data_IF_334110561581
#
_entry.id   IF_334110561581
#
_cell.length_a   1.000
_cell.length_b   1.000
_cell.length_c   1.000
_cell.angle_alpha   90.00
_cell.angle_beta   90.00
_cell.angle_gamma   90.00
#
_symmetry.space_group_name_H-M   'P 1'
#
loop_
_entity.id
_entity.type
_entity.pdbx_description
1 polymer ?
#
# COMPACT_ATOMS: atom_id res chain seq x y z
N UNK A 1 -2.75 28.77 2.66
CA UNK A 1 -1.77 27.46 2.65
C UNK A 1 -1.38 27.65 1.66
N UNK A 2 0.24 28.19 1.46
CA UNK A 2 0.92 27.79 0.11
C UNK A 2 1.15 26.32 0.48
N UNK A 3 1.05 25.53 -0.35
CA UNK A 3 2.06 24.38 -0.83
C UNK A 3 3.40 24.29 -1.05
N UNK A 4 3.76 23.88 0.10
CA UNK A 4 5.56 23.66 0.10
C UNK A 4 5.89 22.31 -0.99
N UNK A 5 6.95 22.41 -2.11
CA UNK A 5 7.08 21.35 -2.92
C UNK A 5 8.09 21.11 -2.71
N UNK A 6 8.36 19.76 -2.10
CA UNK A 6 9.74 18.79 -1.83
C UNK A 6 10.40 18.75 -2.85
N UNK A 7 11.23 20.01 -3.09
CA UNK A 7 12.15 20.06 -4.06
C UNK A 7 13.36 19.09 -3.31
N UNK A 8 14.19 19.45 -2.12
CA UNK A 8 15.41 18.38 -1.45
C UNK A 8 14.95 18.00 -0.03
N UNK A 9 15.64 17.18 0.18
CA UNK A 9 15.30 16.04 1.53
C UNK A 9 15.63 17.38 2.67
N UNK A 10 14.56 17.11 2.93
CA UNK A 10 14.60 18.46 4.32
C UNK A 10 15.36 18.56 5.41
N UNK A 11 16.14 19.50 5.66
CA UNK A 11 16.90 19.50 7.25
C UNK A 11 16.55 18.57 8.12
N UNK A 12 17.35 18.51 9.02
CA UNK A 12 17.17 16.68 9.88
C UNK A 12 16.35 17.62 11.06
N UNK A 13 16.59 19.18 11.62
CA UNK A 13 15.72 20.02 12.40
C UNK A 13 13.87 19.96 11.86
N UNK A 14 13.74 19.92 10.36
CA UNK A 14 12.19 20.50 9.92
C UNK A 14 11.27 18.55 9.89
N UNK A 15 12.17 17.92 9.47
CA UNK A 15 11.96 16.45 9.47
C UNK A 15 11.22 15.90 11.13
N UNK A 16 12.10 16.86 12.16
CA UNK A 16 11.68 16.40 13.62
C UNK A 16 10.27 17.12 13.51
N UNK A 17 10.56 18.31 13.65
CA UNK A 17 9.13 18.62 13.72
C UNK A 17 8.12 18.71 12.78
N UNK A 18 7.78 17.91 11.78
CA UNK A 18 6.74 17.10 10.74
C UNK A 18 6.60 15.92 11.57
N UNK A 19 7.64 15.38 12.37
CA UNK A 19 7.45 14.11 13.19
C UNK A 19 6.49 14.00 14.26
N UNK A 20 6.77 15.40 15.37
CA UNK A 20 6.08 15.55 16.04
C UNK A 20 4.55 16.00 15.57
N UNK A 21 4.69 17.06 14.81
CA UNK A 21 2.99 17.02 14.49
C UNK A 21 2.30 16.06 14.25
N UNK A 22 2.77 14.95 13.00
CA UNK A 22 2.02 13.77 13.19
C UNK A 22 1.62 12.99 14.45
N UNK A 23 2.80 12.79 15.03
CA UNK A 23 2.36 11.97 16.91
C UNK A 23 1.55 12.91 17.99
N UNK A 24 1.20 13.95 17.55
CA UNK A 24 -0.06 15.03 18.09
C UNK A 24 -1.58 14.25 17.40
N UNK A 25 -1.10 14.50 15.90
CA UNK A 25 -2.58 14.12 15.83
C UNK A 25 -2.97 12.37 15.44
N UNK A 26 -2.17 12.09 15.72
CA UNK A 26 -2.56 10.62 15.72
C UNK A 26 -2.92 10.67 17.35
N UNK A 27 -2.38 10.79 17.71
CA UNK A 27 -3.01 10.84 19.73
C UNK A 27 -4.36 11.28 19.59
N UNK A 28 -4.45 12.29 19.01
CA UNK A 28 -5.96 12.79 19.16
C UNK A 28 -6.96 12.03 18.06
N UNK A 29 -6.59 11.22 17.71
CA UNK A 29 -7.45 10.23 16.94
C UNK A 29 -7.08 8.65 17.84
N UNK A 30 -6.69 8.28 18.98
CA UNK A 30 -6.24 7.55 19.50
C UNK A 30 -5.79 6.53 18.85
N UNK A 31 -4.91 6.71 17.75
CA UNK A 31 -4.33 6.20 17.04
C UNK A 31 -2.56 6.26 17.39
N UNK A 32 -1.60 5.20 17.32
CA UNK A 32 -0.40 5.18 17.41
C UNK A 32 0.63 4.92 15.92
N UNK A 33 1.70 5.62 15.55
CA UNK A 33 2.68 4.70 14.66
C UNK A 33 3.36 3.77 14.64
N UNK A 34 2.73 2.80 14.31
CA UNK A 34 3.57 1.30 14.21
C UNK A 34 5.13 1.55 13.30
N UNK A 35 6.50 1.90 14.34
CA UNK A 35 7.78 1.52 13.30
C UNK A 35 7.17 0.35 12.08
N UNK A 36 7.53 0.32 11.26
CA UNK A 36 7.88 -0.98 10.07
C UNK A 36 8.85 -0.90 9.85
N UNK A 37 9.37 -1.67 9.96
CA UNK A 37 11.27 -1.96 8.72
C UNK A 37 10.94 -1.34 7.45
N UNK A 38 12.15 -0.60 7.17
CA UNK A 38 11.50 0.59 5.94
C UNK A 38 11.98 -0.64 4.68
N UNK A 39 11.62 -1.57 4.68
CA UNK A 39 12.12 -2.81 3.23
C UNK A 39 11.02 -2.36 2.34
N UNK A 40 11.27 -3.20 1.26
CA UNK A 40 10.02 -3.18 0.03
C UNK A 40 8.99 -4.25 0.60
N UNK A 41 8.84 -4.47 2.28
CA UNK A 41 7.77 -5.42 2.58
C UNK A 41 6.63 -4.16 3.25
N UNK A 42 6.67 -3.26 3.12
CA UNK A 42 5.87 -1.96 4.15
C UNK A 42 4.76 -2.14 4.15
N UNK A 43 4.21 -2.10 2.92
CA UNK A 43 3.11 -1.93 2.34
C UNK A 43 2.14 -3.24 2.77
N UNK A 44 2.99 -4.28 2.61
CA UNK A 44 2.09 -5.85 2.97
C UNK A 44 2.23 -6.20 3.94
N UNK A 45 2.96 -5.25 5.00
CA UNK A 45 2.93 -5.51 6.06
C UNK A 45 2.06 -4.52 6.95
N UNK A 46 1.89 -3.35 6.45
CA UNK A 46 0.49 -2.89 6.89
C UNK A 46 -0.84 -3.31 6.23
N UNK A 47 -1.25 -3.96 5.14
CA UNK A 47 -2.00 -4.29 4.60
C UNK A 47 -2.31 -5.97 5.73
N UNK A 48 -1.66 -6.22 6.24
CA UNK A 48 -1.96 -7.51 6.67
C UNK A 48 -2.07 -7.02 8.41
N UNK A 49 -1.84 -6.03 8.93
CA UNK A 49 -1.85 -5.46 9.67
C UNK A 49 -3.61 -5.14 9.71
N UNK A 50 -4.06 -4.21 8.96
CA UNK A 50 -5.60 -4.07 9.09
C UNK A 50 -6.30 -4.94 8.91
N UNK A 51 -5.87 -6.40 7.98
CA UNK A 51 -6.43 -7.84 7.31
C UNK A 51 -6.74 -8.15 8.41
N UNK A 52 -5.70 -9.20 9.52
CA UNK A 52 -5.52 -10.09 10.29
C UNK A 52 -4.71 -9.41 11.65
N UNK A 53 -4.62 -8.26 11.59
CA UNK A 53 -4.07 -7.60 12.94
C UNK A 53 -2.85 -8.39 13.24
N UNK A 54 -2.14 -8.77 12.24
CA UNK A 54 -0.95 -9.26 12.80
C UNK A 54 0.08 -9.00 11.25
N UNK A 55 1.19 -8.24 10.85
CA UNK A 55 2.28 -7.62 10.18
C UNK A 55 2.65 -8.97 9.57
N UNK A 56 2.76 -10.30 10.69
CA UNK A 56 3.81 -11.36 9.70
C UNK A 56 2.69 -12.17 8.88
N UNK A 57 1.55 -11.90 8.41
CA UNK A 57 0.61 -12.17 7.25
C UNK A 57 1.47 -11.63 5.97
N UNK A 58 2.07 -10.53 5.76
CA UNK A 58 2.74 -9.99 4.57
C UNK A 58 2.98 -11.21 3.12
N UNK A 59 3.38 -12.08 3.55
CA UNK A 59 4.22 -12.77 2.28
C UNK A 59 2.73 -13.12 1.93
N UNK A 60 1.11 -13.81 2.69
CA UNK A 60 0.26 -14.12 2.04
C UNK A 60 -0.72 -12.91 1.82
N UNK A 61 -0.70 -11.75 2.40
CA UNK A 61 -0.88 -10.65 1.30
C UNK A 61 -0.48 -10.44 0.27
N UNK A 62 0.67 -10.56 -0.35
CA UNK A 62 1.63 -9.99 -1.31
C UNK A 62 1.39 -11.15 -2.66
N UNK A 63 0.96 -12.12 -2.08
CA UNK A 63 0.23 -13.55 -2.42
C UNK A 63 -0.77 -13.47 -3.26
N UNK A 64 -1.77 -12.87 -2.48
CA UNK A 64 -3.21 -12.61 -2.84
C UNK A 64 -3.38 -11.83 -3.49
N UNK A 65 -2.56 -10.24 -3.95
CA UNK A 65 -2.19 -9.69 -4.47
C UNK A 65 -2.26 -9.71 -5.84
N UNK A 66 -0.74 -10.31 -5.86
CA UNK A 66 -0.19 -11.12 -7.70
C UNK A 66 -1.01 -11.96 -7.72
N UNK A 67 -1.63 -12.83 -7.07
CA UNK A 67 -2.76 -13.54 -7.83
C UNK A 67 -4.00 -13.13 -8.40
N UNK A 68 -4.36 -12.08 -7.97
CA UNK A 68 -5.94 -10.47 -8.41
C UNK A 68 -4.81 -10.08 -9.56
N UNK A 69 -3.75 -9.26 -9.34
CA UNK A 69 -2.98 -9.13 -10.48
C UNK A 69 -2.90 -9.69 -12.08
N UNK A 70 -2.63 -11.41 -11.67
CA UNK A 70 -2.79 -12.19 -12.52
C UNK A 70 -4.04 -13.01 -13.26
N UNK A 71 -5.06 -12.66 -12.14
CA UNK A 71 -6.11 -12.99 -12.91
C UNK A 71 -6.69 -11.89 -13.61
N UNK A 72 -7.28 -10.51 -13.54
CA UNK A 72 -7.13 -9.89 -13.89
C UNK A 72 -6.44 -9.08 -14.66
N UNK A 73 -5.82 -9.16 -15.25
CA UNK A 73 -4.81 -9.00 -16.03
C UNK A 73 -5.20 -7.04 -16.58
N UNK A 74 -6.08 -7.29 -17.35
CA UNK A 74 -6.98 -6.52 -18.37
C UNK A 74 -7.67 -5.08 -17.60
N UNK A 75 -7.07 -5.05 -16.42
CA UNK A 75 -7.50 -4.25 -15.26
C UNK A 75 -6.33 -3.37 -15.17
N UNK A 76 -5.44 -3.82 -15.17
CA UNK A 76 -4.25 -3.64 -14.47
C UNK A 76 -3.09 -2.73 -15.58
N UNK A 77 -2.87 -3.57 -16.55
CA UNK A 77 -2.22 -3.68 -17.38
C UNK A 77 -1.82 -2.13 -18.19
N UNK A 78 -2.50 -1.66 -18.35
CA UNK A 78 -2.83 -0.37 -18.85
C UNK A 78 -1.97 0.76 -18.22
N UNK A 79 -1.74 0.52 -16.35
CA UNK A 79 -1.50 1.61 -15.67
C UNK A 79 -0.18 1.06 -15.82
N UNK A 80 0.72 -0.02 -15.82
CA UNK A 80 2.11 -0.39 -15.71
C UNK A 80 2.93 0.10 -17.08
N UNK A 81 3.94 1.02 -17.00
CA UNK A 81 4.76 1.05 -17.50
C UNK A 81 5.67 0.18 -18.34
N UNK A 82 5.91 -0.79 -18.10
CA UNK A 82 6.56 -1.96 -18.58
C UNK A 82 5.62 -3.35 -19.34
N UNK A 83 6.47 -4.27 -19.46
CA UNK A 83 5.95 -5.46 -19.60
C UNK A 83 5.54 -5.87 -18.79
N UNK A 84 3.98 -6.54 -18.79
CA UNK A 84 3.40 -6.75 -17.65
C UNK A 84 3.35 -8.14 -17.13
N UNK A 85 4.19 -9.12 -17.35
CA UNK A 85 4.99 -10.18 -17.29
C UNK A 85 6.19 -9.95 -16.42
N UNK A 86 7.19 -8.81 -16.83
CA UNK A 86 8.22 -8.35 -15.88
C UNK A 86 7.86 -7.91 -14.71
N UNK A 87 6.63 -6.87 -14.69
CA UNK A 87 6.05 -6.36 -13.64
C UNK A 87 5.74 -7.55 -12.56
N UNK A 88 4.87 -8.43 -13.22
CA UNK A 88 4.06 -9.69 -12.10
C UNK A 88 5.72 -10.45 -11.48
N UNK A 89 6.86 -10.59 -12.42
CA UNK A 89 7.76 -11.00 -12.01
C UNK A 89 8.93 -10.61 -10.42
N UNK A 90 8.58 -8.99 -10.86
CA UNK A 90 9.04 -8.08 -9.48
C UNK A 90 8.12 -8.03 -8.38
N UNK A 91 6.90 -8.26 -8.73
CA UNK A 91 5.74 -7.93 -7.31
C UNK A 91 5.98 -9.27 -6.65
N UNK A 92 5.86 -10.80 -7.17
CA UNK A 92 6.18 -11.91 -6.79
C UNK A 92 7.37 -11.72 -5.96
N UNK A 93 8.60 -10.91 -5.69
CA UNK A 93 10.03 -10.95 -4.90
C UNK A 93 9.55 -10.42 -3.03
N UNK A 94 9.95 -11.17 -2.64
CA UNK A 94 9.99 -10.83 -1.37
C UNK A 94 11.26 -9.49 -1.00
N UNK A 95 10.23 -8.12 -0.51
CA UNK A 95 11.07 -6.90 -0.40
C UNK A 95 11.05 -6.24 -1.80
N UNK A 96 10.55 -6.95 -3.13
CA UNK A 96 9.84 -5.50 -3.42
C UNK A 96 8.69 -4.54 -3.56
N UNK A 97 9.15 -3.01 -3.33
CA UNK A 97 8.43 -2.23 -3.30
C UNK A 97 6.83 -2.38 -3.68
N UNK A 98 5.80 -2.40 -3.44
CA UNK A 98 4.38 -1.74 -3.61
C UNK A 98 4.01 -0.70 -4.44
N UNK A 99 2.86 -0.47 -5.38
CA UNK A 99 2.64 0.89 -5.68
C UNK A 99 1.43 1.05 -5.66
N UNK A 100 0.67 2.00 -6.44
CA UNK A 100 -0.83 2.51 -6.10
C UNK A 100 -1.74 1.13 -7.00
N UNK A 101 -0.82 0.17 -7.86
CA UNK A 101 -1.45 -0.53 -9.06
C UNK A 101 -1.83 -2.31 -7.61
N UNK A 102 -0.46 -2.09 -6.59
CA UNK A 102 -0.85 -3.34 -5.84
C UNK A 102 -1.84 -2.89 -4.55
N UNK A 103 -2.20 -1.30 -4.39
CA UNK A 103 -3.09 -1.38 -3.61
C UNK A 103 -4.56 -1.61 -3.92
N UNK A 104 -4.93 -0.62 -5.32
CA UNK A 104 -5.84 -1.23 -5.99
C UNK A 104 -6.39 -2.87 -6.16
N UNK A 105 -5.46 -3.52 -6.73
CA UNK A 105 -5.57 -4.95 -6.45
C UNK A 105 -5.93 -5.53 -4.94
N UNK A 106 -5.29 -4.77 -4.26
CA UNK A 106 -5.56 -5.10 -2.88
C UNK A 106 -6.79 -4.99 -2.61
N UNK A 107 -7.70 -4.11 -2.39
CA UNK A 107 -8.69 -3.75 -2.17
C UNK A 107 -9.94 -4.71 -3.02
N UNK A 108 -9.39 -4.52 -4.35
CA UNK A 108 -10.74 -5.63 -5.52
C UNK A 108 -10.47 -6.45 -5.04
N UNK A 109 -9.52 -7.52 -4.29
CA UNK A 109 -9.76 -8.44 -3.64
C UNK A 109 -10.29 -9.15 -2.58
N UNK A 110 -10.15 -7.59 -2.16
CA UNK A 110 -10.98 -7.83 -0.44
C UNK A 110 -12.49 -7.62 -0.48
N UNK A 111 -12.45 -6.66 -1.66
CA UNK A 111 -14.72 -6.82 -1.83
C UNK A 111 -14.83 -7.66 -2.45
N UNK A 112 -13.90 -8.96 -3.38
CA UNK A 112 -14.15 -10.20 -3.79
C UNK A 112 -14.41 -11.04 -2.55
N UNK A 113 -13.65 -11.06 -2.05
CA UNK A 113 -13.67 -11.98 -0.27
C UNK A 113 -14.64 -11.49 0.38
N UNK A 114 -15.43 -10.28 0.50
CA UNK A 114 -16.24 -9.92 1.03
C UNK A 114 -18.05 -10.11 0.60
N UNK A 115 -18.02 -10.34 -0.80
CA UNK A 115 -19.31 -10.49 -1.84
C UNK A 115 -19.03 -9.50 -1.95
N UNK A 116 -18.64 -8.07 -1.92
CA UNK A 116 -19.72 -6.35 -2.27
C UNK A 116 -19.27 -6.13 -3.43
N UNK A 117 -19.37 -7.16 -4.61
CA UNK A 117 -19.11 -6.81 -6.35
C UNK A 117 -20.20 -6.15 -6.49
N UNK A 118 -21.37 -6.23 -5.87
CA UNK A 118 -22.68 -5.57 -6.84
C UNK A 118 -23.07 -4.64 -6.04
N UNK A 119 -21.99 -3.59 -5.22
CA UNK A 119 -22.15 -1.97 -5.07
C UNK A 119 -21.56 -1.12 -6.33
N UNK A 120 -22.52 -1.31 -7.69
CA UNK A 120 -22.74 0.05 -9.01
C UNK A 120 -23.06 1.23 -7.94
N UNK A 121 -21.99 1.61 -7.33
CA UNK A 121 -21.47 3.03 -7.29
C UNK A 121 -20.12 3.40 -8.42
N UNK A 122 -20.58 3.88 -9.38
CA UNK A 122 -21.06 5.28 -10.25
C UNK A 122 -21.80 5.08 -11.08
N UNK A 123 -23.46 5.57 -11.45
CA UNK A 123 -24.03 6.44 -12.17
C UNK A 123 -23.32 8.21 -12.44
#
# INVERSE_FOLDING_TARGET
HTPRVNGEIPDVNDATLDHERLSERLATYGLAELQIEGDGNCQFRALADQLFRNPDYHKHVRRQIVKQLKHSRKLYEGYVPMKYKTYLRKMKKSGEWGDHITLQAAADRLLEALGLKDCNYIS
#
